data_IF_035773148763
#
_entry.id   IF_035773148763
#
_cell.length_a   1.000
_cell.length_b   1.000
_cell.length_c   1.000
_cell.angle_alpha   90.00
_cell.angle_beta   90.00
_cell.angle_gamma   90.00
#
_symmetry.space_group_name_H-M   'P 1'
#
loop_
_entity.id
_entity.type
_entity.pdbx_description
1 polymer ?
#
# COMPACT_ATOMS: atom_id res chain seq x y z
N UNK A 1 25.14 1.92 -6.42
CA UNK A 1 25.32 2.33 -7.17
C UNK A 1 23.78 1.82 -8.69
N UNK A 2 23.80 0.64 -9.02
CA UNK A 2 22.68 0.09 -9.55
C UNK A 2 21.20 0.68 -9.40
N UNK A 3 20.79 0.66 -8.25
CA UNK A 3 19.46 0.79 -7.75
C UNK A 3 19.03 2.46 -7.61
N UNK A 4 20.52 3.20 -7.35
CA UNK A 4 19.95 4.49 -7.27
C UNK A 4 19.67 4.77 -9.33
N UNK A 5 20.49 4.76 -10.00
CA UNK A 5 20.16 4.86 -11.57
C UNK A 5 18.65 4.40 -12.21
N UNK A 6 18.49 3.21 -11.40
CA UNK A 6 17.04 2.70 -11.28
C UNK A 6 15.86 4.20 -10.99
N UNK A 7 16.16 4.36 -9.88
CA UNK A 7 15.28 5.27 -9.48
C UNK A 7 15.51 6.66 -9.67
N UNK A 8 16.60 7.14 -10.26
CA UNK A 8 16.74 8.23 -11.07
C UNK A 8 16.15 8.25 -12.36
N UNK A 9 16.44 7.27 -13.44
CA UNK A 9 15.71 7.14 -14.50
C UNK A 9 13.22 7.20 -14.23
N UNK A 10 13.13 6.36 -12.94
CA UNK A 10 12.09 6.61 -12.54
C UNK A 10 11.11 7.70 -12.25
N UNK A 11 12.29 8.45 -11.95
CA UNK A 11 12.13 9.94 -11.16
C UNK A 11 12.13 11.05 -12.34
N UNK A 12 12.53 10.92 -14.01
CA UNK A 12 12.77 11.72 -15.14
C UNK A 12 11.51 11.16 -15.94
N UNK A 13 11.15 9.89 -15.79
CA UNK A 13 9.59 9.76 -16.18
C UNK A 13 8.79 9.95 -15.31
N UNK A 14 7.93 11.28 -15.56
CA UNK A 14 7.10 11.91 -14.95
C UNK A 14 5.55 11.76 -15.74
N UNK A 15 5.55 11.59 -16.45
CA UNK A 15 4.15 10.50 -17.47
C UNK A 15 3.79 9.37 -16.67
N UNK A 16 4.68 8.92 -16.25
CA UNK A 16 4.40 7.24 -15.67
C UNK A 16 4.39 7.42 -13.65
N UNK A 17 3.23 6.80 -13.62
CA UNK A 17 3.56 6.30 -12.15
C UNK A 17 4.41 4.88 -11.38
N UNK A 18 4.95 4.77 -10.71
CA UNK A 18 5.98 3.64 -10.61
C UNK A 18 5.85 3.04 -9.54
N UNK A 19 4.97 2.03 -9.18
CA UNK A 19 4.69 1.25 -7.65
C UNK A 19 5.45 0.56 -7.70
N UNK A 20 6.72 0.57 -6.30
CA UNK A 20 7.53 0.14 -5.81
C UNK A 20 7.49 -0.81 -4.70
N UNK A 21 7.14 -2.12 -4.87
CA UNK A 21 6.60 -2.96 -3.85
C UNK A 21 7.78 -4.12 -3.25
N UNK A 22 7.58 -4.05 -1.68
CA UNK A 22 8.66 -4.85 -1.73
C UNK A 22 8.33 -5.92 -0.59
N UNK A 23 8.69 -7.04 0.07
CA UNK A 23 8.05 -7.84 1.26
C UNK A 23 9.60 -7.42 2.65
N UNK A 24 10.83 -6.22 2.25
CA UNK A 24 11.37 -6.04 2.77
C UNK A 24 11.59 -4.32 2.96
N UNK A 25 10.32 -3.92 3.43
CA UNK A 25 10.42 -2.38 3.74
C UNK A 25 11.85 -1.91 4.48
N UNK A 26 12.16 -2.59 5.90
CA UNK A 26 13.30 -1.94 6.55
C UNK A 26 14.04 -2.05 5.38
N UNK A 27 14.69 -2.18 4.45
CA UNK A 27 15.97 -2.59 3.47
C UNK A 27 15.76 -1.43 2.92
N UNK A 28 14.23 -1.11 2.19
CA UNK A 28 13.98 -0.11 1.90
C UNK A 28 14.41 1.25 2.07
N UNK A 29 13.76 1.24 3.32
CA UNK A 29 13.89 2.60 4.60
C UNK A 29 15.29 3.05 4.36
N UNK A 30 15.75 1.66 5.16
CA UNK A 30 17.51 1.94 4.94
C UNK A 30 18.17 2.64 3.88
N UNK A 31 17.74 2.34 3.17
CA UNK A 31 18.52 2.55 1.74
C UNK A 31 18.24 3.96 1.49
N UNK A 32 16.51 4.17 1.57
CA UNK A 32 16.28 5.75 1.50
C UNK A 32 17.03 6.54 2.88
N UNK A 33 16.79 6.15 3.38
CA UNK A 33 17.23 7.06 4.84
C UNK A 33 18.62 7.27 4.93
N UNK A 34 20.03 6.37 4.06
CA UNK A 34 20.83 6.58 4.01
C UNK A 34 21.26 7.77 2.74
N UNK A 35 20.23 7.60 1.57
CA UNK A 35 20.51 8.59 0.98
C UNK A 35 19.82 10.08 1.67
N UNK A 36 18.69 10.22 1.89
CA UNK A 36 18.17 11.10 2.32
C UNK A 36 19.26 12.06 3.52
N UNK A 37 20.28 11.24 3.99
CA UNK A 37 21.27 11.84 4.92
C UNK A 37 22.46 12.64 4.06
N UNK A 38 22.84 12.05 3.32
CA UNK A 38 24.26 12.20 1.98
C UNK A 38 24.56 13.55 1.45
N UNK A 39 24.33 14.92 1.89
CA UNK A 39 24.34 15.97 1.79
C UNK A 39 24.24 16.60 0.47
N UNK A 40 24.52 18.11 0.18
CA UNK A 40 23.35 18.73 0.02
C UNK A 40 22.64 19.16 -1.62
N UNK A 41 21.60 19.86 -1.60
CA UNK A 41 21.27 20.40 -3.43
C UNK A 41 21.96 21.28 -3.78
N UNK A 42 23.21 20.87 -4.68
CA UNK A 42 23.65 21.48 -5.29
C UNK A 42 22.95 22.00 -7.11
N UNK A 43 22.45 23.11 -7.30
CA UNK A 43 22.37 23.60 -8.34
C UNK A 43 23.01 22.71 -9.52
N UNK A 44 22.62 22.28 -10.67
CA UNK A 44 23.28 21.71 -11.45
C UNK A 44 23.73 22.87 -12.35
N UNK A 45 25.50 23.25 -12.61
CA UNK A 45 25.54 24.33 -13.98
C UNK A 45 26.89 22.81 -14.26
N UNK A 46 26.38 22.76 -15.74
CA UNK A 46 27.32 22.14 -16.50
C UNK A 46 27.29 20.76 -16.93
N UNK A 47 26.76 20.59 -17.84
CA UNK A 47 27.03 19.14 -18.41
C UNK A 47 28.65 18.50 -17.67
N UNK A 48 28.74 18.02 -17.37
CA UNK A 48 29.67 17.01 -16.82
C UNK A 48 29.86 16.20 -15.39
N UNK A 49 30.52 14.85 -16.15
CA UNK A 49 30.73 13.77 -15.27
C UNK A 49 31.47 14.20 -13.79
N UNK A 50 30.19 14.18 -12.84
CA UNK A 50 30.52 13.93 -11.54
C UNK A 50 29.15 14.08 -10.17
N UNK A 51 28.34 13.72 -9.28
CA UNK A 51 27.73 13.89 -8.88
C UNK A 51 26.49 13.20 -8.96
N UNK A 52 26.00 11.92 -9.13
CA UNK A 52 24.68 11.54 -9.05
C UNK A 52 23.81 11.73 -7.65
N UNK A 53 23.06 12.70 -7.63
CA UNK A 53 21.90 12.46 -6.29
C UNK A 53 20.47 12.00 -6.91
N UNK A 54 20.38 10.19 -6.71
CA UNK A 54 19.51 10.01 -7.59
C UNK A 54 17.95 10.56 -7.79
N UNK A 55 17.70 11.93 -6.69
CA UNK A 55 16.81 12.37 -6.52
C UNK A 55 16.81 13.80 -6.32
N UNK A 56 17.30 14.96 -7.00
CA UNK A 56 16.89 16.04 -7.12
C UNK A 56 15.94 16.55 -6.18
N UNK A 57 15.17 16.31 -5.56
CA UNK A 57 13.69 16.65 -5.04
C UNK A 57 13.24 17.25 -3.86
N UNK A 58 12.37 18.35 -3.69
CA UNK A 58 12.26 18.66 -2.29
C UNK A 58 11.49 17.34 -1.60
N UNK A 59 10.78 16.35 -1.97
CA UNK A 59 9.98 15.09 -1.60
C UNK A 59 10.71 13.91 -1.95
N UNK A 60 11.38 12.93 -1.13
CA UNK A 60 12.00 11.95 -1.79
C UNK A 60 10.88 10.42 -1.19
N UNK A 61 11.34 9.71 -1.97
CA UNK A 61 11.23 10.21 -3.87
C UNK A 61 10.03 10.80 -3.88
N UNK A 62 10.40 11.29 -5.46
CA UNK A 62 9.53 12.07 -6.21
C UNK A 62 8.29 11.37 -6.24
N UNK A 63 7.16 12.30 -6.24
CA UNK A 63 5.70 11.88 -6.41
C UNK A 63 5.11 11.15 -7.50
N UNK A 64 6.27 10.92 -8.13
CA UNK A 64 5.52 9.59 -9.13
C UNK A 64 6.23 8.48 -9.09
N UNK A 65 6.87 8.17 -7.93
CA UNK A 65 7.01 7.09 -7.03
C UNK A 65 6.45 6.96 -5.80
N UNK A 66 5.91 5.86 -5.89
CA UNK A 66 4.83 5.29 -4.88
C UNK A 66 5.57 3.91 -4.22
N UNK A 67 5.49 4.04 -3.27
CA UNK A 67 6.64 3.09 -1.97
C UNK A 67 5.26 2.47 -1.48
N UNK A 68 5.66 0.61 -1.32
CA UNK A 68 4.43 0.14 -0.97
C UNK A 68 5.18 -1.37 -0.10
N UNK A 69 4.58 -1.80 0.77
CA UNK A 69 5.22 -3.30 0.95
C UNK A 69 3.93 -4.16 0.70
N UNK A 70 4.43 -5.64 0.54
CA UNK A 70 2.93 -6.76 0.76
C UNK A 70 2.96 -7.19 2.27
N UNK A 71 1.64 -7.38 2.50
CA UNK A 71 0.93 -7.61 3.55
C UNK A 71 -0.09 -8.76 3.32
N UNK A 72 0.29 -10.27 4.28
CA UNK A 72 -0.77 -11.26 4.32
C UNK A 72 -1.28 -11.43 4.84
N UNK A 73 -1.34 -10.96 6.31
CA UNK A 73 -2.37 -11.58 7.35
C UNK A 73 -1.60 -10.02 9.01
N UNK A 74 -2.25 -10.02 9.75
CA UNK A 74 -2.04 -9.19 10.67
C UNK A 74 -0.98 -9.10 11.03
N UNK A 75 -0.07 -9.93 11.22
CA UNK A 75 1.15 -10.66 11.83
C UNK A 75 2.42 -9.68 10.54
N UNK A 76 2.40 -10.02 9.53
CA UNK A 76 2.87 -9.04 8.30
C UNK A 76 3.13 -7.74 8.35
N UNK A 77 1.51 -7.40 8.72
CA UNK A 77 1.18 -6.00 8.59
C UNK A 77 1.59 -4.59 10.03
N UNK A 78 1.70 -5.34 10.97
CA UNK A 78 2.58 -5.41 12.32
C UNK A 78 3.81 -5.08 11.83
N UNK A 79 4.05 -6.68 11.10
CA UNK A 79 6.09 -6.10 11.04
C UNK A 79 6.37 -5.22 10.35
N UNK A 80 5.53 -5.42 8.91
CA UNK A 80 5.89 -4.13 7.64
C UNK A 80 5.77 -2.64 7.39
N UNK A 81 4.20 -2.68 7.78
CA UNK A 81 3.71 -1.13 7.77
C UNK A 81 4.63 -0.36 8.52
N UNK A 82 5.39 -0.55 10.03
CA UNK A 82 5.67 0.72 10.76
C UNK A 82 7.15 0.88 9.73
N UNK A 83 7.76 0.19 9.05
CA UNK A 83 9.34 0.33 8.29
C UNK A 83 9.08 1.51 7.59
N UNK A 84 7.48 0.83 6.64
CA UNK A 84 6.98 1.99 5.49
C UNK A 84 6.43 3.08 5.81
N UNK A 85 5.58 3.14 6.99
CA UNK A 85 5.59 4.55 6.91
C UNK A 85 6.50 5.47 7.87
N UNK A 86 7.19 5.35 8.23
CA UNK A 86 9.08 5.51 8.66
C UNK A 86 9.65 5.87 7.89
N UNK A 87 9.34 5.11 6.50
CA UNK A 87 10.53 5.95 5.37
C UNK A 87 10.15 6.62 4.32
N UNK A 88 10.66 7.75 4.38
CA UNK A 88 10.73 8.84 3.16
C UNK A 88 9.79 8.46 1.96
N UNK A 89 8.81 8.85 2.21
CA UNK A 89 7.85 8.84 0.65
C UNK A 89 6.75 10.32 0.12
N UNK A 90 6.64 10.60 -0.96
CA UNK A 90 5.73 11.64 -0.86
C UNK A 90 4.25 10.39 -1.10
N UNK A 91 4.24 9.34 -1.28
CA UNK A 91 2.66 8.35 -1.93
C UNK A 91 3.58 6.68 -1.20
N UNK A 92 2.63 6.32 -0.05
CA UNK A 92 2.62 4.99 0.48
C UNK A 92 1.61 3.83 -0.01
N UNK A 93 1.77 3.06 0.18
CA UNK A 93 0.63 2.03 -0.44
C UNK A 93 0.95 0.34 0.10
N UNK A 94 0.24 -0.29 0.54
CA UNK A 94 0.18 -1.87 1.04
C UNK A 94 -0.83 -2.67 -0.28
N UNK A 95 0.09 -3.98 -0.32
CA UNK A 95 -0.25 -4.71 -1.30
C UNK A 95 -1.02 -6.47 -0.13
N UNK A 96 -1.88 -6.52 -0.14
CA UNK A 96 -2.49 -6.97 0.92
C UNK A 96 -3.25 -8.15 -0.08
N UNK A 97 -2.09 -8.94 -1.01
CA UNK A 97 -2.13 -9.91 -1.49
C UNK A 97 -0.54 -11.36 -1.87
N UNK A 98 -1.34 -12.25 -1.47
CA UNK A 98 -2.88 -12.51 -1.10
C UNK A 98 -3.26 -12.20 0.05
N UNK A 99 -4.85 -11.80 0.18
CA UNK A 99 -4.75 -11.68 1.58
C UNK A 99 -5.28 -12.97 2.48
N UNK A 100 -4.67 -13.71 3.33
CA UNK A 100 -4.89 -14.36 3.79
C UNK A 100 -5.05 -14.97 5.45
N UNK A 101 -5.82 -13.51 6.17
CA UNK A 101 -6.34 -13.20 7.17
C UNK A 101 -7.00 -12.30 7.03
N UNK A 102 -7.87 -11.99 8.28
CA UNK A 102 -8.34 -10.45 8.54
C UNK A 102 -7.33 -9.75 9.10
N UNK A 103 -7.55 -7.95 8.58
CA UNK A 103 -6.71 -7.31 9.09
C UNK A 103 -7.56 -6.18 9.43
N UNK A 104 -6.78 -5.80 10.68
CA UNK A 104 -7.16 -3.79 10.91
C UNK A 104 -6.16 -2.74 11.17
N UNK A 105 -5.91 -2.08 9.75
CA UNK A 105 -4.68 -1.34 9.85
C UNK A 105 -4.85 -0.21 10.75
N UNK A 106 -5.97 0.11 11.65
CA UNK A 106 -5.97 1.02 12.42
C UNK A 106 -5.46 0.91 13.61
N UNK A 107 -5.16 0.02 14.15
CA UNK A 107 -4.61 -0.86 14.61
C UNK A 107 -3.08 -1.72 14.51
N UNK A 108 -2.11 -1.37 14.66
CA UNK A 108 -1.17 -1.71 13.74
C UNK A 108 0.16 -1.50 15.26
N UNK A 109 0.90 -2.40 15.18
CA UNK A 109 1.92 -2.17 16.36
C UNK A 109 2.93 -3.30 15.93
N UNK A 110 4.67 -2.10 16.25
CA UNK A 110 5.86 -2.87 15.94
C UNK A 110 5.80 -3.72 17.52
N UNK A 111 6.44 -4.58 17.22
CA UNK A 111 6.53 -5.79 18.09
C UNK A 111 7.33 -5.41 18.97
N UNK A 112 7.17 -5.30 20.44
CA UNK A 112 7.88 -4.55 21.98
C UNK A 112 7.95 -2.77 21.68
N UNK A 113 6.84 -2.29 20.56
CA UNK A 113 6.76 -1.06 20.91
C UNK A 113 5.00 -0.80 21.88
N UNK A 114 4.74 -0.16 22.82
CA UNK A 114 3.31 0.29 23.55
C UNK A 114 2.95 1.25 22.61
N UNK A 115 3.42 2.08 21.67
CA UNK A 115 2.45 2.70 20.48
C UNK A 115 2.28 2.08 19.36
N UNK A 116 1.09 2.37 19.32
CA UNK A 116 -0.17 1.66 17.93
C UNK A 116 -0.09 2.74 17.20
N UNK A 117 -0.46 2.32 16.14
CA UNK A 117 -0.33 3.40 14.85
C UNK A 117 -1.69 2.86 14.33
N UNK A 118 -2.30 3.74 13.50
CA UNK A 118 -3.44 3.88 12.56
C UNK A 118 -2.77 4.13 11.82
N UNK A 119 -2.64 2.77 10.42
CA UNK A 119 -1.67 2.88 9.57
C UNK A 119 -2.28 3.62 8.54
N UNK A 120 -3.68 3.65 8.15
CA UNK A 120 -4.60 4.68 6.87
C UNK A 120 -4.45 6.38 7.77
N UNK A 121 -4.56 6.85 8.72
CA UNK A 121 -4.36 7.88 8.85
C UNK A 121 -2.90 8.40 9.51
N UNK A 122 -1.83 7.77 9.98
CA UNK A 122 -1.04 7.88 10.57
C UNK A 122 -1.11 8.67 11.92
N UNK A 123 -2.17 8.43 12.56
CA UNK A 123 -2.10 8.54 13.75
C UNK A 123 -1.70 7.74 14.86
N UNK A 124 -1.24 8.09 16.32
CA UNK A 124 -0.81 7.27 16.74
C UNK A 124 -0.71 7.79 18.33
N UNK A 125 -1.08 6.47 19.28
CA UNK A 125 -1.59 6.32 20.39
C UNK A 125 -0.33 5.40 21.33
N UNK A 126 -0.07 5.64 22.59
CA UNK A 126 0.75 5.51 23.29
C UNK A 126 -0.33 5.05 25.03
N UNK A 127 -0.59 3.93 25.23
CA UNK A 127 -1.24 3.33 26.69
C UNK A 127 -0.30 4.39 27.26
N UNK A 128 1.16 4.21 28.01
CA UNK A 128 1.57 5.39 29.09
C UNK A 128 1.68 6.73 28.54
N UNK A 129 0.85 7.57 27.55
CA UNK A 129 0.83 8.59 27.54
C UNK A 129 -0.52 9.06 26.95
N UNK A 130 -1.38 9.97 27.81
CA UNK A 130 -3.13 10.49 27.37
C UNK A 130 -2.89 11.42 26.16
N UNK A 131 -1.73 12.18 26.34
CA UNK A 131 -1.12 13.45 25.12
C UNK A 131 -1.01 12.80 23.48
N UNK A 132 -2.33 13.19 22.68
CA UNK A 132 -2.27 12.73 21.53
C UNK A 132 -0.94 13.10 20.74
N UNK A 133 -0.24 12.42 20.11
CA UNK A 133 1.22 12.27 19.51
C UNK A 133 0.73 12.82 17.94
N UNK A 134 1.91 13.33 17.76
CA UNK A 134 1.89 14.36 16.52
C UNK A 134 1.58 13.14 15.42
N UNK A 135 0.78 13.53 14.54
CA UNK A 135 0.40 12.43 13.62
C UNK A 135 1.28 12.14 12.45
N UNK A 136 1.61 11.06 11.89
CA UNK A 136 2.76 10.71 10.87
C UNK A 136 1.68 10.73 9.84
N UNK A 137 3.04 10.12 8.77
CA UNK A 137 2.51 9.29 7.65
C UNK A 137 1.27 8.67 7.88
N UNK A 138 0.58 8.36 6.89
CA UNK A 138 -0.79 7.34 6.35
C UNK A 138 -0.18 6.73 5.56
N UNK A 139 -1.21 5.77 5.26
CA UNK A 139 -1.40 5.09 4.08
C UNK A 139 -1.95 6.00 2.81
N UNK A 140 -1.70 6.16 1.61
CA UNK A 140 -2.24 6.14 0.21
C UNK A 140 -3.56 5.37 -0.12
N UNK A 141 -2.83 4.43 -0.02
CA UNK A 141 -3.51 3.17 -1.06
C UNK A 141 -3.66 2.01 -0.46
N UNK A 142 -4.58 1.01 -0.62
CA UNK A 142 -4.44 0.01 -0.22
C UNK A 142 -5.19 -1.31 -1.11
N UNK A 143 -3.97 -2.05 -1.96
CA UNK A 143 -4.55 -3.22 -2.59
C UNK A 143 -4.98 -4.39 -2.32
N UNK A 144 -6.36 -4.96 -2.86
CA UNK A 144 -6.53 -6.51 -2.06
C UNK A 144 -6.75 -7.03 -2.90
N UNK A 145 -6.58 -8.45 -2.90
CA UNK A 145 -6.18 -9.79 -3.81
C UNK A 145 -6.09 -10.88 -3.57
N UNK A 146 -6.84 -11.76 -3.90
CA UNK A 146 -7.05 -13.27 -3.37
C UNK A 146 -5.60 -14.16 -4.37
N UNK A 147 -5.38 -15.30 -3.87
CA UNK A 147 -4.41 -16.10 -4.09
C UNK A 147 -4.26 -16.88 -5.86
N UNK A 148 -3.81 -16.61 -6.62
CA UNK A 148 -3.73 -17.55 -7.85
C UNK A 148 -2.72 -18.55 -7.71
N UNK A 149 -3.17 -19.56 -8.87
CA UNK A 149 -2.60 -21.24 -8.92
C UNK A 149 -2.90 -22.05 -8.43
N UNK A 150 -2.42 -23.17 -8.26
CA UNK A 150 -2.85 -24.55 -8.01
C UNK A 150 -2.66 -24.80 -6.73
N UNK A 151 -2.48 -23.86 -5.74
CA UNK A 151 -2.35 -24.32 -4.34
C UNK A 151 -3.19 -23.04 -3.84
N UNK A 152 -4.05 -21.67 -4.54
CA UNK A 152 -4.82 -20.75 -4.04
C UNK A 152 -5.55 -20.98 -2.81
N UNK A 153 -5.36 -20.72 -1.99
CA UNK A 153 -6.33 -20.58 -0.13
C UNK A 153 -7.11 -19.54 -0.97
N UNK A 154 -8.55 -19.94 -0.48
CA UNK A 154 -9.69 -18.96 -0.71
C UNK A 154 -9.66 -18.05 0.51
N UNK A 155 -9.87 -16.75 0.18
CA UNK A 155 -9.98 -15.12 0.67
C UNK A 155 -11.09 -14.93 1.29
N UNK A 156 -11.43 -15.25 2.35
CA UNK A 156 -12.58 -14.82 3.31
C UNK A 156 -13.18 -13.46 2.93
N UNK A 157 -14.97 -13.00 2.15
CA UNK A 157 -15.32 -11.70 1.60
C UNK A 157 -15.41 -10.48 2.50
N UNK A 158 -15.58 -11.20 3.96
CA UNK A 158 -15.96 -10.04 5.25
C UNK A 158 -14.54 -9.50 5.58
N UNK A 159 -13.23 -10.38 5.18
CA UNK A 159 -12.02 -9.52 5.07
C UNK A 159 -11.47 -8.34 4.24
N UNK A 160 -12.04 -8.53 2.86
CA UNK A 160 -12.02 -7.86 1.85
C UNK A 160 -12.91 -6.34 2.19
N UNK A 161 -14.47 -6.79 2.41
CA UNK A 161 -15.40 -5.89 2.86
C UNK A 161 -14.49 -4.73 3.68
N UNK A 162 -14.54 -5.48 5.41
CA UNK A 162 -13.88 -4.62 6.33
C UNK A 162 -12.83 -3.68 6.08
N UNK A 163 -11.99 -4.00 5.13
CA UNK A 163 -10.57 -3.95 4.59
C UNK A 163 -10.72 -2.24 3.70
N UNK A 164 -12.32 -2.22 3.01
CA UNK A 164 -12.74 -1.24 1.90
C UNK A 164 -13.14 -0.45 3.29
N UNK A 165 -14.00 -0.70 4.01
CA UNK A 165 -15.01 0.21 5.05
C UNK A 165 -13.56 0.93 5.80
N UNK A 166 -12.63 0.14 5.78
CA UNK A 166 -11.45 0.83 7.08
C UNK A 166 -10.75 1.85 5.67
N UNK A 167 -10.70 2.08 4.85
CA UNK A 167 -10.27 2.88 3.80
C UNK A 167 -11.19 4.13 3.44
N UNK A 168 -12.11 4.12 3.18
CA UNK A 168 -13.52 4.53 3.16
C UNK A 168 -13.33 5.55 4.56
N UNK A 169 -14.00 4.79 5.64
CA UNK A 169 -13.87 6.00 6.85
C UNK A 169 -12.67 6.42 6.76
N UNK A 170 -11.16 6.15 6.12
CA UNK A 170 -10.00 6.93 6.72
C UNK A 170 -9.58 7.81 5.32
N UNK A 171 -10.59 7.96 4.40
CA UNK A 171 -10.62 8.40 2.83
C UNK A 171 -9.31 8.41 1.96
N UNK A 172 -8.80 6.70 2.46
CA UNK A 172 -7.68 6.13 1.75
C UNK A 172 -8.21 5.95 0.50
N UNK A 173 -7.32 5.25 -0.41
CA UNK A 173 -8.22 4.98 -1.71
C UNK A 173 -7.79 3.24 -1.61
N UNK A 174 -9.08 2.52 -2.40
CA UNK A 174 -8.86 1.71 -2.37
C UNK A 174 -9.04 0.83 -3.49
N UNK A 175 -8.21 -0.09 -3.89
CA UNK A 175 -8.40 -1.30 -5.22
C UNK A 175 -8.38 -2.59 -4.17
N UNK A 176 -9.39 -3.10 -5.51
CA UNK A 176 -9.57 -4.67 -5.37
C UNK A 176 -9.40 -4.98 -6.37
N UNK A 177 -8.24 -6.07 -6.14
CA UNK A 177 -7.73 -6.69 -7.88
C UNK A 177 -8.42 -6.97 -8.15
N UNK A 178 -8.88 -8.52 -7.71
CA UNK A 178 -9.13 -9.93 -7.50
C UNK A 178 -9.76 -10.89 -6.91
N UNK A 179 -10.26 -11.77 -6.87
CA UNK A 179 -10.44 -12.66 -5.76
C UNK A 179 -9.78 -14.17 -5.95
N UNK A 180 -8.57 -13.78 -7.18
CA UNK A 180 -7.71 -15.42 -7.23
C UNK A 180 -8.59 -16.35 -7.73
N UNK A 181 -7.99 -17.58 -7.11
CA UNK A 181 -8.64 -18.94 -7.97
C UNK A 181 -10.56 -19.13 -7.37
N UNK A 182 -10.91 -18.03 -6.46
CA UNK A 182 -12.36 -18.62 -5.60
C UNK A 182 -13.45 -17.93 -5.16
N UNK A 183 -14.43 -18.31 -5.50
CA UNK A 183 -15.33 -17.38 -4.86
C UNK A 183 -16.38 -18.05 -3.75
N UNK A 184 -17.14 -16.77 -3.13
CA UNK A 184 -17.95 -17.37 -2.14
C UNK A 184 -19.07 -17.23 -2.28
N UNK A 185 -19.46 -17.92 -3.15
CA UNK A 185 -20.81 -18.26 -3.71
C UNK A 185 -20.76 -19.64 -4.65
N UNK A 186 -21.66 -20.61 -4.86
CA UNK A 186 -22.32 -21.66 -5.93
C UNK A 186 -21.74 -20.82 -7.26
N UNK A 187 -21.55 -20.92 -8.26
CA UNK A 187 -21.34 -20.57 -9.76
C UNK A 187 -22.87 -20.26 -10.31
N UNK A 188 -23.59 -21.02 -9.85
CA UNK A 188 -25.25 -20.98 -10.12
C UNK A 188 -26.19 -19.61 -9.12
N UNK A 189 -25.43 -19.06 -8.50
CA UNK A 189 -25.67 -18.01 -7.03
C UNK A 189 -26.63 -18.82 -6.02
N UNK A 190 -26.67 -19.75 -6.08
CA UNK A 190 -27.79 -20.42 -5.08
C UNK A 190 -27.65 -21.29 -3.49
N UNK A 191 -25.85 -21.50 -3.32
CA UNK A 191 -24.98 -21.51 -2.11
C UNK A 191 -24.05 -20.64 -1.49
N UNK A 192 -23.81 -20.37 -0.70
CA UNK A 192 -22.67 -20.11 -0.21
C UNK A 192 -21.30 -20.60 0.21
N UNK A 193 -20.25 -20.25 -0.24
CA UNK A 193 -19.54 -21.56 0.53
C UNK A 193 -18.14 -21.34 -0.36
N UNK A 194 -17.02 -21.72 -0.31
CA UNK A 194 -15.64 -21.49 -1.19
C UNK A 194 -15.93 -22.61 -2.27
N UNK A 195 -15.93 -21.83 -3.36
CA UNK A 195 -16.16 -22.65 -4.75
C UNK A 195 -14.62 -22.14 -5.69
N UNK A 196 -13.90 -23.71 -6.07
CA UNK A 196 -12.36 -23.14 -6.60
C UNK A 196 -13.28 -23.08 -8.14
N UNK A 197 -13.17 -21.86 -9.11
CA UNK A 197 -13.79 -21.78 -10.38
C UNK A 197 -12.81 -20.90 -10.95
N UNK A 198 -11.68 -21.03 -11.04
CA UNK A 198 -10.47 -20.34 -11.51
C UNK A 198 -10.37 -19.39 -11.36
N UNK A 199 -9.46 -18.19 -11.38
CA UNK A 199 -9.05 -16.61 -11.78
C UNK A 199 -9.81 -16.06 -12.68
N UNK A 200 -9.94 -16.34 -13.97
CA UNK A 200 -11.18 -15.65 -14.86
C UNK A 200 -12.35 -15.68 -14.17
N UNK A 201 -13.34 -16.84 -13.57
CA UNK A 201 -14.49 -16.59 -13.64
C UNK A 201 -14.74 -16.20 -12.44
N UNK A 202 -13.91 -16.25 -11.50
CA UNK A 202 -13.63 -15.45 -9.82
C UNK A 202 -13.86 -13.70 -10.27
N UNK A 203 -12.97 -13.75 -11.35
CA UNK A 203 -13.29 -12.14 -11.10
C UNK A 203 -12.52 -11.15 -10.39
N UNK A 204 -12.91 -10.13 -10.47
CA UNK A 204 -12.53 -8.33 -9.88
C UNK A 204 -13.70 -7.79 -9.16
N UNK A 205 -15.03 -8.40 -9.38
CA UNK A 205 -16.18 -7.82 -8.76
C UNK A 205 -16.75 -8.38 -7.33
N UNK A 206 -15.98 -6.74 -6.23
CA UNK A 206 -16.62 -7.45 -5.15
C UNK A 206 -18.14 -6.55 -5.07
N UNK A 207 -18.73 -7.22 -4.39
CA UNK A 207 -20.00 -6.77 -3.84
C UNK A 207 -20.94 -6.18 -5.60
N UNK A 208 -20.95 -6.67 -6.85
CA UNK A 208 -21.36 -6.59 -8.02
C UNK A 208 -20.50 -5.54 -8.59
N UNK A 209 -18.98 -4.44 -7.78
CA UNK A 209 -18.97 -3.53 -8.35
C UNK A 209 -17.29 -3.96 -8.48
N UNK A 210 -16.65 -2.46 -9.43
CA UNK A 210 -15.01 -3.07 -9.34
C UNK A 210 -14.67 -1.78 -8.76
N UNK A 211 -13.72 -1.97 -8.23
CA UNK A 211 -13.23 -0.66 -6.86
C UNK A 211 -11.35 -0.96 -7.88
N UNK A 212 -11.39 0.47 -7.88
CA UNK A 212 -9.86 0.79 -8.70
C UNK A 212 -9.59 1.80 -8.56
N UNK A 213 -9.72 2.28 -7.22
CA UNK A 213 -9.40 3.75 -7.05
C UNK A 213 -7.85 3.76 -6.86
N UNK A 214 -7.32 5.20 -6.89
CA UNK A 214 -5.63 5.48 -7.51
C UNK A 214 -6.10 6.99 -6.80
N UNK A 215 -4.75 7.52 -5.24
CA UNK A 215 -4.34 8.19 -4.87
C UNK A 215 -4.72 9.48 -6.08
N UNK A 216 -4.95 10.25 -5.46
CA UNK A 216 -5.42 11.42 -6.37
C UNK A 216 -6.07 11.49 -7.31
N UNK A 217 -6.68 10.52 -7.91
CA UNK A 217 -8.01 10.79 -8.70
C UNK A 217 -8.89 11.21 -8.07
N UNK A 218 -9.20 12.33 -8.66
CA UNK A 218 -10.53 12.68 -7.71
C UNK A 218 -12.12 12.07 -7.87
N UNK A 219 -12.30 11.44 -6.94
CA UNK A 219 -13.17 10.40 -6.43
C UNK A 219 -14.74 10.51 -7.93
N UNK A 220 -14.83 9.99 -8.53
CA UNK A 220 -16.55 9.79 -9.45
C UNK A 220 -17.43 9.60 -8.09
N UNK A 221 -17.93 11.18 -8.18
CA UNK A 221 -18.95 11.15 -6.95
C UNK A 221 -20.00 9.80 -8.00
N UNK A 222 -20.95 8.80 -7.02
CA UNK A 222 -21.75 8.13 -7.38
C UNK A 222 -22.76 9.23 -7.55
N UNK A 223 -23.20 9.16 -9.27
CA UNK A 223 -24.50 10.20 -9.74
C UNK A 223 -25.43 9.09 -9.03
N UNK A 224 -25.94 9.83 -7.72
CA UNK A 224 -27.16 9.08 -6.88
C UNK A 224 -28.27 10.33 -8.42
N UNK A 225 -28.86 8.75 -8.85
CA UNK A 225 -30.22 9.23 -9.70
C UNK A 225 -31.02 10.43 -9.39
N UNK A 226 -31.47 11.43 -10.41
CA UNK A 226 -33.21 11.40 -10.79
C UNK A 226 -33.36 11.20 -12.09
#
# INVERSE_FOLDING_TARGET
>A
EWIDRVFAVMGECRQHTFQVLTKRPERMREYLDERRKGRPLMPSIGGGLLGYHPFNCEVMPPENIWLGTSIEDQATADARIPHLLATPAARRFVSAEPLLGALDLRITQARGSSRVLNALTGASFSETSLSALPRGPGLDLVIVGGESGPRARPMHPDWVRSLREQCVSAGVSFHFKQWGEWMFQSPEGRATGFYRVGKKAAGRLLDGHTWDEMPGSKGVQANDQT
#
